data_IF_685868043932
#
_entry.id   IF_685868043932
#
_cell.length_a   1.000
_cell.length_b   1.000
_cell.length_c   1.000
_cell.angle_alpha   90.00
_cell.angle_beta   90.00
_cell.angle_gamma   90.00
#
_symmetry.space_group_name_H-M   'P 1'
#
loop_
_entity.id
_entity.type
_entity.pdbx_description
1 polymer ?
#
# COMPACT_ATOMS: atom_id res chain seq x y z
N UNK A 1 0.00 -6.87 9.65
CA UNK A 1 -0.34 -5.77 9.53
C UNK A 1 -2.17 -5.96 10.63
N UNK A 2 -1.30 -5.46 11.69
CA UNK A 2 -2.79 -5.14 12.84
C UNK A 2 -3.11 -4.12 12.52
N UNK A 3 -2.34 -2.80 13.41
CA UNK A 3 -2.97 -1.81 13.10
C UNK A 3 -3.87 -1.04 12.01
N UNK A 4 -3.13 -1.21 11.26
CA UNK A 4 -3.57 -0.16 9.67
C UNK A 4 -5.23 -0.95 9.33
N UNK A 5 -4.93 -2.12 9.86
CA UNK A 5 -6.51 -3.39 9.45
C UNK A 5 -7.67 -2.65 10.22
N UNK A 6 -7.39 -2.41 11.43
CA UNK A 6 -8.26 -2.11 12.65
C UNK A 6 -8.71 -0.76 12.10
N UNK A 7 -7.45 0.50 11.69
CA UNK A 7 -8.25 1.53 11.45
C UNK A 7 -9.25 1.18 9.96
N UNK A 8 -8.77 0.93 9.36
CA UNK A 8 -9.29 0.70 7.70
C UNK A 8 -11.22 0.10 8.20
N UNK A 9 -11.17 -0.81 8.92
CA UNK A 9 -12.47 -1.29 9.37
C UNK A 9 -13.38 0.13 10.47
N UNK A 10 -12.67 0.70 10.94
CA UNK A 10 -13.33 1.97 11.55
C UNK A 10 -13.70 2.40 11.22
N UNK A 11 -13.11 3.04 9.71
CA UNK A 11 -13.08 4.00 8.82
C UNK A 11 -14.44 3.56 7.98
N UNK A 12 -14.09 2.37 7.00
CA UNK A 12 -15.65 1.85 6.49
C UNK A 12 -16.70 1.67 7.18
N UNK A 13 -16.72 1.83 8.87
CA UNK A 13 -18.02 1.31 9.03
C UNK A 13 -18.68 2.89 9.39
N UNK A 14 -17.50 3.66 9.36
CA UNK A 14 -18.54 5.13 9.74
C UNK A 14 -18.47 6.04 8.48
N UNK A 15 -17.85 5.24 7.22
CA UNK A 15 -18.04 5.94 6.05
C UNK A 15 -19.02 5.79 4.99
N UNK A 16 -19.65 6.72 4.60
CA UNK A 16 -20.92 6.48 3.81
C UNK A 16 -20.77 5.81 2.40
N UNK A 17 -21.90 4.46 2.08
CA UNK A 17 -21.44 3.56 1.45
C UNK A 17 -21.81 4.09 -0.23
N UNK A 18 -22.48 5.30 -0.39
CA UNK A 18 -22.60 6.34 -1.40
C UNK A 18 -21.40 7.08 -1.40
N UNK A 19 -20.42 7.01 -1.30
CA UNK A 19 -18.55 7.74 -0.95
C UNK A 19 -17.52 6.81 -1.54
N UNK A 20 -16.95 6.82 -2.08
CA UNK A 20 -15.72 6.35 -2.45
C UNK A 20 -15.00 6.56 -1.49
N UNK A 21 -14.22 5.29 -1.26
CA UNK A 21 -13.58 5.31 0.24
C UNK A 21 -11.99 4.62 -0.55
N UNK A 22 -11.07 5.60 -0.54
CA UNK A 22 -9.76 4.72 -0.78
C UNK A 22 -8.86 5.05 0.17
N UNK A 23 -7.54 4.69 0.37
CA UNK A 23 -6.41 4.87 1.01
C UNK A 23 -4.77 4.80 0.30
N UNK A 24 -3.81 5.88 1.09
CA UNK A 24 -2.66 5.81 0.80
C UNK A 24 -1.61 4.85 0.99
N UNK A 25 -0.72 4.21 0.16
CA UNK A 25 0.06 3.59 1.35
C UNK A 25 1.44 3.68 0.37
N UNK A 26 2.46 2.49 1.30
CA UNK A 26 3.52 2.46 0.64
C UNK A 26 3.48 0.76 -0.17
N UNK A 27 4.24 0.76 -1.31
CA UNK A 27 4.35 -0.58 -2.52
C UNK A 27 5.60 -1.58 -1.93
N UNK A 28 5.98 -0.97 -0.67
CA UNK A 28 7.54 -1.48 -0.45
C UNK A 28 8.51 -0.12 -0.51
N UNK A 29 9.63 -0.53 0.66
CA UNK A 29 10.64 -0.42 1.23
C UNK A 29 11.86 -0.69 -0.33
N UNK A 30 13.07 0.09 -0.12
CA UNK A 30 14.14 0.14 -0.72
C UNK A 30 15.21 -0.16 0.07
N UNK A 31 15.28 -0.86 1.16
CA UNK A 31 16.17 -0.96 2.02
C UNK A 31 15.95 -2.32 2.76
N UNK A 32 16.53 -3.08 3.60
CA UNK A 32 16.53 -3.92 4.06
C UNK A 32 15.82 -3.82 5.19
N UNK A 33 15.19 -4.60 5.82
CA UNK A 33 14.04 -4.80 6.83
C UNK A 33 12.90 -3.38 7.00
N UNK A 34 12.90 -2.88 5.69
CA UNK A 34 11.52 -2.47 5.00
C UNK A 34 10.38 -3.40 4.82
N UNK A 35 9.03 -2.60 4.86
CA UNK A 35 8.33 -3.27 4.19
C UNK A 35 8.60 -4.14 2.99
N UNK A 36 7.89 -5.08 2.38
CA UNK A 36 8.69 -6.35 1.33
C UNK A 36 6.74 -5.70 0.74
N UNK A 37 7.23 -6.09 -0.95
CA UNK A 37 6.25 -5.79 -1.72
C UNK A 37 4.92 -6.72 -1.31
N UNK A 38 5.08 -7.81 -1.01
CA UNK A 38 4.50 -9.23 -0.70
C UNK A 38 3.43 -8.63 0.20
N UNK A 39 3.98 -8.23 1.50
CA UNK A 39 3.28 -7.30 2.54
C UNK A 39 1.93 -6.37 1.95
N UNK A 40 2.79 -5.57 1.31
CA UNK A 40 2.04 -4.50 1.04
C UNK A 40 0.70 -4.91 -0.26
N UNK A 41 0.98 -6.22 -0.94
CA UNK A 41 0.12 -7.06 -1.89
C UNK A 41 -0.82 -7.38 -0.77
N UNK A 42 -0.77 -8.21 0.48
CA UNK A 42 -1.66 -8.56 1.10
C UNK A 42 -2.25 -7.73 2.15
N UNK A 43 -1.72 -5.71 2.47
CA UNK A 43 -2.65 -5.51 2.60
C UNK A 43 -3.66 -4.73 1.62
N UNK A 44 -3.25 -4.36 0.43
CA UNK A 44 -3.88 -4.42 -0.41
C UNK A 44 -5.38 -4.90 -0.79
N UNK A 45 -5.29 -6.50 -0.74
CA UNK A 45 -6.20 -7.83 -0.86
C UNK A 45 -6.90 -7.36 0.54
N UNK A 46 -6.06 -7.31 1.38
CA UNK A 46 -7.21 -7.20 2.90
C UNK A 46 -8.10 -6.03 2.91
N UNK A 47 -7.35 -4.63 2.44
CA UNK A 47 -8.37 -3.24 1.98
C UNK A 47 -9.60 -3.45 0.79
N UNK A 48 -9.30 -4.10 -0.43
CA UNK A 48 -9.92 -4.91 -1.05
C UNK A 48 -11.57 -5.32 -0.32
N UNK A 49 -11.27 -6.68 0.53
CA UNK A 49 -12.11 -7.55 1.17
C UNK A 49 -13.10 -6.53 1.81
N UNK A 50 -12.47 -5.14 3.07
CA UNK A 50 -13.13 -4.86 3.57
C UNK A 50 -13.83 -3.45 2.68
N UNK A 51 -14.11 -3.69 1.62
CA UNK A 51 -14.64 -2.47 0.94
C UNK A 51 -14.36 -1.13 0.69
N UNK A 52 -12.72 -0.98 0.48
CA UNK A 52 -11.96 0.32 -0.38
C UNK A 52 -12.00 -0.17 -2.01
N UNK A 53 -12.54 1.06 -1.77
CA UNK A 53 -12.74 1.28 -3.73
C UNK A 53 -11.48 1.77 -4.70
N UNK A 54 -10.89 2.24 -4.09
CA UNK A 54 -9.22 2.24 -4.60
C UNK A 54 -8.38 2.53 -4.14
N UNK A 55 -7.15 2.59 -4.45
CA UNK A 55 -5.31 2.08 -3.79
C UNK A 55 -4.73 2.58 -4.48
N UNK A 56 -4.24 3.96 -3.51
CA UNK A 56 -2.73 4.84 -4.14
C UNK A 56 -1.52 4.28 -3.83
N UNK A 57 -0.53 3.30 -4.26
CA UNK A 57 0.10 3.32 -3.90
C UNK A 57 1.57 3.95 -4.18
N UNK A 58 2.57 4.50 -3.51
CA UNK A 58 3.77 5.09 -3.82
C UNK A 58 5.10 3.89 -3.32
N UNK A 59 6.08 5.18 -4.06
CA UNK A 59 7.39 3.87 -3.02
C UNK A 59 7.57 4.25 -1.92
N UNK A 60 8.31 3.19 -0.93
CA UNK A 60 8.52 3.58 0.30
C UNK A 60 10.06 4.73 0.61
N UNK A 61 9.54 5.54 1.59
CA UNK A 61 10.52 6.44 1.98
C UNK A 61 10.59 6.63 3.38
N UNK A 62 10.51 5.43 3.84
CA UNK A 62 10.68 5.90 5.42
C UNK A 62 11.63 5.08 6.15
N UNK A 63 12.21 4.45 5.33
CA UNK A 63 13.82 4.52 5.76
C UNK A 63 14.63 5.29 5.14
N UNK A 64 15.83 5.54 6.24
CA UNK A 64 17.37 6.98 5.32
C UNK A 64 17.92 6.16 4.95
N UNK A 65 18.44 6.52 3.71
CA UNK A 65 19.53 5.92 3.12
C UNK A 65 19.25 5.01 2.25
N UNK A 66 17.84 4.84 1.70
CA UNK A 66 17.54 3.95 0.65
C UNK A 66 17.42 4.36 -1.02
N UNK A 67 18.70 3.38 -1.30
CA UNK A 67 18.36 3.94 -2.46
C UNK A 67 17.54 3.18 -3.43
N UNK A 68 16.87 3.33 -4.17
CA UNK A 68 16.26 2.58 -5.57
C UNK A 68 16.52 2.03 -6.41
N UNK A 69 16.59 1.11 -6.70
CA UNK A 69 17.18 0.45 -7.81
C UNK A 69 16.57 1.30 -9.44
N UNK A 70 15.88 2.31 -9.37
CA UNK A 70 15.58 2.87 -10.62
C UNK A 70 15.05 4.51 -9.98
N UNK A 71 15.10 4.88 -10.54
CA UNK A 71 15.42 6.61 -10.06
C UNK A 71 13.94 7.29 -10.88
N UNK A 72 13.42 6.07 -11.06
CA UNK A 72 11.55 6.88 -11.31
C UNK A 72 10.50 6.37 -10.67
N UNK A 73 9.30 6.81 -10.47
CA UNK A 73 8.10 6.47 -9.46
C UNK A 73 7.64 4.88 -10.47
N UNK A 74 8.44 4.40 -11.46
CA UNK A 74 7.93 3.44 -12.10
C UNK A 74 8.42 1.77 -11.37
N UNK A 75 9.29 2.23 -10.80
CA UNK A 75 9.52 0.83 -9.77
C UNK A 75 8.79 0.35 -9.00
N UNK A 76 8.03 0.67 -8.89
CA UNK A 76 6.43 -0.54 -8.00
C UNK A 76 5.80 -1.38 -9.37
N UNK A 77 6.06 -0.33 -10.38
CA UNK A 77 5.18 -0.92 -11.88
C UNK A 77 5.64 -1.92 -12.70
N UNK A 78 7.13 -1.67 -12.12
CA UNK A 78 8.10 -2.75 -13.44
C UNK A 78 8.05 -3.92 -12.33
N UNK A 79 7.76 -4.09 -10.97
CA UNK A 79 7.80 -5.63 -10.33
C UNK A 79 6.25 -5.82 -10.18
N UNK A 80 5.42 -5.43 -10.57
CA UNK A 80 4.44 -5.68 -10.94
C UNK A 80 3.43 -6.05 -12.25
N UNK A 81 4.21 -5.58 -13.27
CA UNK A 81 3.55 -6.03 -14.25
C UNK A 81 5.05 -7.21 -15.27
N UNK A 82 5.39 -7.52 -14.36
CA UNK A 82 6.50 -8.02 -14.90
C UNK A 82 6.15 -10.11 -14.37
N UNK A 83 4.42 -10.05 -13.45
CA UNK A 83 3.94 -11.32 -13.53
C UNK A 83 2.57 -11.61 -14.21
#
# INVERSE_FOLDING_TARGET
MHFPLRVARALRNVWPASRALGVRFNGGEFAEGGLALEEAVQFARELHAIGYDYLHVSGGYNIYDQTPACRSARAIWCRLLRR
#
